data_IF_392296128661
#
_entry.id   IF_392296128661
#
_cell.length_a   1.000
_cell.length_b   1.000
_cell.length_c   1.000
_cell.angle_alpha   90.00
_cell.angle_beta   90.00
_cell.angle_gamma   90.00
#
_symmetry.space_group_name_H-M   'P 1'
#
loop_
_entity.id
_entity.type
_entity.pdbx_description
1 polymer ?
#
# COMPACT_ATOMS: atom_id res chain seq x y z
N UNK A 1 -7.82 15.35 -3.93
CA UNK A 1 -9.09 16.21 -4.83
C UNK A 1 -10.54 15.69 -3.73
N UNK A 2 -10.86 14.29 -3.28
CA UNK A 2 -11.73 14.27 -2.50
C UNK A 2 -12.31 14.22 -1.41
N UNK A 3 -11.38 15.33 -0.51
CA UNK A 3 -11.03 16.30 0.68
C UNK A 3 -11.42 17.45 -0.03
N UNK A 4 -11.71 18.12 -1.33
CA UNK A 4 -11.47 19.84 -1.49
C UNK A 4 -13.44 19.84 -1.45
N UNK A 5 -14.00 20.46 -0.58
CA UNK A 5 -15.19 21.29 -0.20
C UNK A 5 -15.64 21.29 -1.85
N UNK A 6 -17.27 21.11 -2.30
CA UNK A 6 -17.54 21.13 -3.23
C UNK A 6 -18.19 22.14 -3.91
N UNK A 7 -18.10 23.50 -3.20
CA UNK A 7 -17.77 24.65 -3.79
C UNK A 7 -16.53 25.11 -4.21
N UNK A 8 -15.48 24.57 -3.92
CA UNK A 8 -14.33 24.74 -4.89
C UNK A 8 -14.11 23.86 -5.76
N UNK A 9 -15.30 22.49 -5.86
CA UNK A 9 -14.66 21.52 -7.08
C UNK A 9 -15.47 21.99 -7.95
N UNK A 10 -16.70 23.01 -8.04
CA UNK A 10 -17.75 23.65 -8.76
C UNK A 10 -16.63 24.83 -9.61
N UNK A 11 -15.61 25.22 -9.13
CA UNK A 11 -15.19 26.04 -9.70
C UNK A 11 -13.80 25.83 -10.87
N UNK A 12 -13.37 24.44 -10.32
CA UNK A 12 -12.78 23.57 -11.22
C UNK A 12 -13.42 23.55 -12.10
N UNK A 13 -14.62 22.51 -12.02
CA UNK A 13 -15.59 22.36 -13.32
C UNK A 13 -15.59 23.65 -14.80
N UNK A 14 -15.65 25.10 -13.90
CA UNK A 14 -15.93 26.12 -14.71
C UNK A 14 -14.46 25.69 -15.69
N UNK A 15 -13.36 25.73 -14.78
CA UNK A 15 -11.48 26.07 -15.49
C UNK A 15 -11.92 24.89 -16.60
N UNK A 16 -12.32 23.75 -16.33
CA UNK A 16 -12.02 22.41 -16.89
C UNK A 16 -12.83 22.65 -17.99
N UNK A 17 -13.85 23.51 -18.59
CA UNK A 17 -15.10 23.22 -19.59
C UNK A 17 -15.24 24.73 -20.02
N UNK A 18 -14.42 25.68 -19.69
CA UNK A 18 -14.60 27.22 -20.52
C UNK A 18 -12.55 27.50 -20.44
N UNK A 19 -12.11 26.64 -19.96
CA UNK A 19 -10.90 27.51 -19.66
C UNK A 19 -10.40 28.58 -18.97
N UNK A 20 -11.42 29.24 -18.51
CA UNK A 20 -11.40 30.47 -17.36
C UNK A 20 -11.93 30.54 -15.93
N UNK A 21 -11.77 31.12 -15.30
CA UNK A 21 -12.26 31.86 -13.97
C UNK A 21 -12.39 33.15 -13.73
N UNK A 22 -13.58 33.45 -13.24
CA UNK A 22 -14.41 34.62 -12.65
C UNK A 22 -13.97 34.53 -11.20
N UNK A 23 -12.65 35.79 -11.06
CA UNK A 23 -12.58 36.26 -9.47
C UNK A 23 -12.98 37.43 -9.11
N UNK A 24 -13.69 37.72 -7.96
CA UNK A 24 -14.56 38.95 -7.59
C UNK A 24 -13.18 40.12 -7.68
N UNK A 25 -13.72 40.99 -8.13
CA UNK A 25 -12.70 42.14 -8.18
C UNK A 25 -11.46 42.18 -9.25
N UNK A 26 -11.20 40.70 -9.51
CA UNK A 26 -9.89 40.88 -10.70
C UNK A 26 -10.23 40.64 -11.72
N UNK A 27 -11.57 40.08 -11.97
CA UNK A 27 -12.47 40.08 -13.63
C UNK A 27 -12.32 38.45 -13.92
N UNK A 28 -12.23 38.64 -15.23
CA UNK A 28 -11.93 36.94 -16.39
C UNK A 28 -10.42 36.75 -15.97
N UNK A 29 -10.08 35.59 -16.17
CA UNK A 29 -8.84 34.70 -15.92
C UNK A 29 -8.55 34.02 -16.63
N UNK A 30 -8.12 34.11 -17.96
CA UNK A 30 -8.51 33.04 -18.68
C UNK A 30 -7.12 31.64 -18.87
N UNK A 31 -7.38 30.63 -18.75
CA UNK A 31 -6.42 29.77 -18.80
C UNK A 31 -4.91 29.50 -19.86
N UNK A 32 -3.53 29.63 -19.36
CA UNK A 32 -2.90 29.55 -20.38
C UNK A 32 -3.26 28.29 -21.72
N UNK A 33 -2.53 28.71 -22.86
CA UNK A 33 -2.38 27.67 -23.61
C UNK A 33 -1.73 26.23 -23.13
N UNK A 34 -2.35 25.05 -23.05
CA UNK A 34 -1.99 23.80 -22.74
C UNK A 34 -2.06 23.48 -21.13
N UNK A 35 -2.57 24.19 -20.44
CA UNK A 35 -3.26 24.27 -19.03
C UNK A 35 -4.04 22.73 -18.99
N UNK A 36 -3.45 21.99 -17.77
CA UNK A 36 -4.19 20.81 -18.02
C UNK A 36 -4.38 20.90 -16.07
N UNK A 37 -5.21 20.12 -15.98
CA UNK A 37 -5.63 20.14 -14.19
C UNK A 37 -4.93 18.31 -13.86
N UNK A 38 -4.46 17.94 -13.34
CA UNK A 38 -4.09 16.81 -12.61
C UNK A 38 -4.31 16.93 -11.26
N UNK A 39 -4.98 16.02 -10.79
CA UNK A 39 -5.47 15.45 -9.53
C UNK A 39 -5.18 14.26 -9.23
N UNK A 40 -4.63 13.94 -7.77
CA UNK A 40 -4.91 12.39 -7.39
C UNK A 40 -6.18 12.73 -5.73
N UNK A 41 -6.41 11.45 -6.01
CA UNK A 41 -7.41 11.05 -5.00
C UNK A 41 -7.03 9.21 -4.40
N UNK A 42 -7.53 9.39 -3.28
CA UNK A 42 -6.95 7.86 -2.60
C UNK A 42 -8.66 7.23 -2.92
N UNK A 43 -8.94 6.77 -2.90
CA UNK A 43 -10.30 5.71 -3.33
C UNK A 43 -10.81 5.39 -1.95
N UNK A 44 -9.82 4.85 -1.01
CA UNK A 44 -10.18 4.02 -0.03
C UNK A 44 -10.96 5.29 1.14
N UNK A 45 -10.53 6.18 0.99
CA UNK A 45 -10.96 7.76 1.50
C UNK A 45 -12.24 7.52 1.34
N UNK A 46 -13.08 7.26 2.26
CA UNK A 46 -14.81 7.07 2.19
C UNK A 46 -15.11 7.99 3.63
N UNK A 47 -14.65 8.24 4.13
CA UNK A 47 -15.31 9.26 5.06
C UNK A 47 -15.04 11.01 5.14
N UNK A 48 -16.64 11.55 4.42
CA UNK A 48 -16.12 12.75 4.39
C UNK A 48 -16.04 13.14 2.63
N UNK A 49 -15.54 12.42 2.14
CA UNK A 49 -15.72 12.22 0.58
C UNK A 49 -17.21 12.88 -0.04
N UNK A 50 -17.10 14.15 -0.34
CA UNK A 50 -18.06 14.95 -1.22
C UNK A 50 -17.80 13.46 -1.90
N UNK A 51 -19.06 12.76 -3.14
CA UNK A 51 -18.92 11.98 -3.28
C UNK A 51 -19.11 12.80 -5.00
N UNK A 52 -18.30 12.88 -5.70
CA UNK A 52 -17.79 13.20 -6.80
C UNK A 52 -18.75 13.86 -7.32
N UNK A 53 -19.03 14.90 -7.84
CA UNK A 53 -20.41 15.14 -8.64
C UNK A 53 -20.37 14.48 -10.12
N UNK A 54 -21.33 13.53 -10.66
CA UNK A 54 -21.14 13.61 -12.12
C UNK A 54 -20.48 14.06 -13.15
N UNK A 55 -20.54 15.34 -13.03
CA UNK A 55 -20.13 16.43 -13.37
C UNK A 55 -19.03 16.60 -13.79
N UNK A 56 -18.03 16.13 -12.43
CA UNK A 56 -16.46 16.15 -12.78
C UNK A 56 -16.01 14.99 -13.06
N UNK A 57 -17.10 13.82 -12.56
CA UNK A 57 -16.30 12.29 -13.74
C UNK A 57 -16.53 12.37 -15.03
N UNK A 58 -17.34 13.10 -15.57
CA UNK A 58 -17.52 13.40 -16.81
C UNK A 58 -16.22 14.04 -17.73
N UNK A 59 -16.02 14.93 -16.65
CA UNK A 59 -14.74 15.80 -17.37
C UNK A 59 -13.09 14.77 -17.55
N UNK A 60 -12.85 14.15 -16.79
CA UNK A 60 -11.77 13.67 -16.47
C UNK A 60 -11.34 12.34 -16.54
N UNK A 61 -10.07 12.15 -16.95
CA UNK A 61 -9.72 10.59 -17.49
C UNK A 61 -9.02 10.26 -16.62
N UNK A 62 -9.63 8.91 -15.89
CA UNK A 62 -9.29 8.14 -14.47
C UNK A 62 -8.11 7.29 -15.13
N UNK A 63 -6.81 7.49 -14.53
CA UNK A 63 -6.00 6.16 -14.24
C UNK A 63 -5.78 6.15 -13.22
N UNK A 64 -5.83 4.29 -13.06
CA UNK A 64 -5.88 3.72 -11.64
C UNK A 64 -4.27 3.36 -11.46
N UNK A 65 -3.41 3.87 -10.12
CA UNK A 65 -2.47 3.51 -10.19
C UNK A 65 -2.49 2.51 -9.01
N UNK A 66 -1.62 1.27 -9.67
CA UNK A 66 -1.52 -0.08 -8.62
C UNK A 66 -0.34 0.40 -7.80
N UNK A 67 0.17 -0.98 -6.73
CA UNK A 67 1.16 -1.05 -5.88
C UNK A 67 2.25 -1.47 -7.07
N UNK A 68 3.20 -1.07 -6.65
CA UNK A 68 4.61 -1.30 -7.26
C UNK A 68 5.01 -2.80 -7.20
N UNK A 69 6.31 -3.15 -8.12
CA UNK A 69 6.40 -4.98 -8.46
C UNK A 69 7.74 -5.18 -6.63
N UNK A 70 7.51 -6.22 -6.66
CA UNK A 70 8.62 -6.61 -5.51
C UNK A 70 9.91 -5.93 -5.82
N UNK A 71 10.15 -5.63 -6.49
CA UNK A 71 11.91 -5.36 -7.02
C UNK A 71 11.51 -4.01 -6.80
N UNK A 72 10.86 -3.13 -7.50
CA UNK A 72 10.81 -1.70 -7.17
C UNK A 72 10.73 -1.35 -5.74
N UNK A 73 9.48 -2.12 -4.85
CA UNK A 73 9.27 -1.96 -3.66
C UNK A 73 10.38 -1.83 -2.46
N UNK A 74 11.44 -2.97 -2.39
CA UNK A 74 12.82 -3.44 -2.04
C UNK A 74 12.99 -2.30 -2.64
N UNK A 75 14.07 -1.80 -3.96
CA UNK A 75 14.48 -0.35 -4.26
C UNK A 75 14.44 1.10 -3.47
N UNK A 76 12.65 0.98 -2.90
CA UNK A 76 12.35 2.19 -2.85
C UNK A 76 12.33 1.85 -1.30
N UNK A 77 12.24 1.02 -0.56
CA UNK A 77 12.67 1.00 0.97
C UNK A 77 13.74 0.77 1.04
N UNK A 78 14.65 0.45 0.75
CA UNK A 78 16.26 0.39 0.78
C UNK A 78 16.90 1.91 0.56
N UNK A 79 16.33 2.92 -0.45
CA UNK A 79 16.48 4.28 -0.72
C UNK A 79 16.05 5.59 0.25
N UNK A 80 14.58 5.16 0.72
CA UNK A 80 13.76 5.90 1.35
C UNK A 80 14.40 6.14 2.79
N UNK A 81 14.02 5.46 3.78
CA UNK A 81 13.88 4.90 4.67
C UNK A 81 14.74 4.34 5.94
N UNK A 82 16.36 4.84 5.86
CA UNK A 82 17.73 4.30 6.61
C UNK A 82 17.77 2.67 6.40
N UNK A 83 17.18 2.18 5.35
CA UNK A 83 17.60 0.93 4.90
C UNK A 83 18.71 0.49 3.91
N UNK A 84 19.61 1.42 3.99
CA UNK A 84 20.91 1.53 3.57
C UNK A 84 21.98 0.80 3.56
N UNK A 85 21.90 0.39 4.59
CA UNK A 85 23.14 -0.68 5.75
C UNK A 85 22.42 -1.63 6.60
N UNK A 86 21.12 -1.44 5.92
CA UNK A 86 20.36 -3.03 6.28
C UNK A 86 20.67 -4.21 5.05
N UNK A 87 20.39 -5.10 5.98
CA UNK A 87 20.64 -6.62 5.17
C UNK A 87 19.61 -6.51 4.28
N UNK A 88 19.77 -6.70 2.72
CA UNK A 88 18.81 -6.84 1.77
C UNK A 88 18.00 -8.24 1.97
N UNK A 89 18.47 -9.04 2.62
CA UNK A 89 17.33 -10.53 2.52
C UNK A 89 16.42 -10.02 3.81
N UNK A 90 16.87 -9.49 4.64
CA UNK A 90 16.29 -9.07 6.01
C UNK A 90 14.98 -7.22 5.72
N UNK A 91 15.33 -6.54 4.51
CA UNK A 91 15.04 -5.99 3.69
C UNK A 91 13.74 -6.70 2.69
N UNK A 92 14.24 -7.45 2.12
CA UNK A 92 13.47 -8.80 1.42
C UNK A 92 12.09 -9.12 1.96
N UNK A 93 12.19 -9.55 3.60
CA UNK A 93 11.30 -10.03 4.37
C UNK A 93 10.53 -9.28 4.85
N UNK A 94 10.79 -8.18 4.80
CA UNK A 94 9.69 -6.98 5.13
C UNK A 94 9.15 -6.39 3.90
N UNK A 95 9.75 -6.35 3.21
CA UNK A 95 8.91 -6.34 1.63
C UNK A 95 7.43 -7.20 1.56
N UNK A 96 8.09 -8.64 1.80
CA UNK A 96 7.25 -9.70 1.75
C UNK A 96 5.95 -9.35 2.51
N UNK A 97 6.39 -9.21 3.68
CA UNK A 97 5.18 -9.07 5.08
C UNK A 97 4.16 -8.19 4.59
N UNK A 98 4.89 -6.90 4.12
CA UNK A 98 4.04 -5.52 3.57
C UNK A 98 3.36 -6.09 2.49
N UNK A 99 3.51 -7.38 1.22
CA UNK A 99 2.83 -7.60 0.24
C UNK A 99 1.79 -8.69 1.10
N UNK A 100 2.54 -9.82 1.85
CA UNK A 100 0.83 -10.09 2.70
C UNK A 100 0.09 -9.82 3.08
N UNK A 101 -0.30 -8.28 3.78
CA UNK A 101 -0.94 -7.69 4.23
C UNK A 101 -2.50 -7.61 3.38
N UNK A 102 -2.33 -7.07 1.61
CA UNK A 102 -2.72 -7.07 0.76
C UNK A 102 -3.11 -7.91 0.29
N UNK A 103 -2.96 -9.58 0.47
CA UNK A 103 -3.79 -10.67 0.12
C UNK A 103 -4.15 -11.34 1.45
N UNK A 104 -4.25 -10.88 2.34
CA UNK A 104 -4.59 -11.76 3.72
C UNK A 104 -6.23 -11.63 3.60
N UNK A 105 -7.06 -13.19 3.51
CA UNK A 105 -8.43 -13.02 3.37
C UNK A 105 -9.11 -11.62 4.65
N UNK A 106 -8.27 -11.60 6.13
CA UNK A 106 -9.49 -10.73 6.90
C UNK A 106 -8.80 -9.54 6.94
N UNK A 107 -8.20 -9.05 6.03
CA UNK A 107 -8.04 -7.74 5.51
C UNK A 107 -8.51 -6.84 4.34
N UNK A 108 -9.42 -6.05 4.54
CA UNK A 108 -9.74 -5.00 3.54
C UNK A 108 -8.92 -4.24 2.89
N UNK A 109 -8.30 -3.63 3.65
CA UNK A 109 -7.02 -2.90 3.07
C UNK A 109 -5.70 -3.47 3.99
N UNK A 110 -4.55 -4.02 3.06
CA UNK A 110 -3.44 -4.14 2.72
C UNK A 110 -2.29 -2.56 3.04
N UNK A 111 -1.20 -3.23 3.58
CA UNK A 111 -0.13 -1.84 4.11
C UNK A 111 0.80 -1.42 2.55
N UNK A 112 0.77 -0.33 2.21
CA UNK A 112 1.83 0.42 1.05
C UNK A 112 2.92 0.03 1.57
N UNK A 113 3.77 -0.04 0.35
CA UNK A 113 5.78 0.21 0.63
C UNK A 113 5.99 1.17 1.79
N UNK A 114 5.11 2.84 2.03
CA UNK A 114 5.62 3.04 3.25
C UNK A 114 5.59 2.19 4.45
N UNK A 115 4.62 1.21 4.45
CA UNK A 115 4.71 0.51 6.40
C UNK A 115 6.16 -0.35 6.15
N UNK A 116 6.46 -1.16 4.64
CA UNK A 116 7.87 -1.30 4.85
C UNK A 116 8.96 -0.82 5.25
N UNK A 117 9.26 0.87 4.58
CA UNK A 117 9.89 1.78 5.14
C UNK A 117 10.01 2.16 6.31
N UNK A 118 8.76 2.77 6.99
CA UNK A 118 8.49 3.03 8.85
C UNK A 118 9.21 1.41 9.15
N UNK A 119 9.16 0.29 8.77
CA UNK A 119 9.46 -0.66 9.70
C UNK A 119 10.90 -1.04 10.00
N UNK A 120 11.07 -0.56 8.97
CA UNK A 120 13.07 -0.65 8.63
C UNK A 120 13.50 0.68 10.03
N UNK A 121 12.76 1.82 9.61
CA UNK A 121 12.79 2.91 10.70
C UNK A 121 13.01 2.44 12.20
N UNK A 122 11.70 1.98 12.24
CA UNK A 122 11.48 1.10 13.70
C UNK A 122 12.31 0.17 14.53
N UNK A 123 12.42 -0.75 13.06
CA UNK A 123 13.39 -1.68 13.67
C UNK A 123 15.05 -0.99 14.25
N UNK A 124 15.68 -0.23 13.19
CA UNK A 124 16.62 0.28 13.48
C UNK A 124 16.87 0.94 14.68
N UNK A 125 15.73 1.93 14.81
CA UNK A 125 15.68 2.58 16.40
C UNK A 125 15.71 1.57 17.41
N UNK A 126 14.99 0.71 17.67
CA UNK A 126 14.62 0.07 18.30
C UNK A 126 15.88 -1.11 18.70
N UNK A 127 16.55 -1.46 17.85
CA UNK A 127 17.77 -2.22 18.38
C UNK A 127 18.50 -1.50 18.33
N UNK A 128 18.62 -0.13 18.13
CA UNK A 128 20.27 0.89 18.52
C UNK A 128 19.18 1.17 20.29
N UNK A 129 18.55 1.37 20.76
CA UNK A 129 17.97 1.54 22.09
C UNK A 129 18.14 0.10 23.18
N UNK A 130 17.78 -0.70 22.03
CA UNK A 130 18.31 -2.16 22.96
C UNK A 130 19.83 -2.82 22.68
N UNK A 131 20.35 -2.25 22.49
CA UNK A 131 22.00 -2.57 21.87
C UNK A 131 21.91 -3.30 20.90
N UNK A 132 21.42 -4.40 20.17
CA UNK A 132 21.21 -5.48 19.30
C UNK A 132 21.25 -5.21 18.01
N UNK A 133 20.48 -6.34 17.25
CA UNK A 133 20.22 -6.07 15.59
C UNK A 133 18.55 -6.40 15.44
N UNK A 134 18.75 -5.37 13.98
CA UNK A 134 17.48 -5.20 13.39
C UNK A 134 16.36 -6.89 13.39
N UNK A 135 17.68 -7.83 13.11
CA UNK A 135 17.41 -9.07 12.93
C UNK A 135 16.86 -10.23 14.31
N UNK A 136 16.75 -9.20 15.35
CA UNK A 136 16.26 -9.77 16.44
C UNK A 136 15.15 -10.10 16.44
N UNK A 137 14.42 -10.84 17.40
CA UNK A 137 13.19 -11.41 16.68
C UNK A 137 12.34 -10.39 17.54
N UNK A 138 12.72 -10.03 18.76
CA UNK A 138 12.01 -9.48 19.53
C UNK A 138 11.79 -7.59 18.63
N UNK A 139 12.93 -7.25 18.06
CA UNK A 139 12.83 -5.84 17.43
C UNK A 139 12.16 -6.16 16.43
N UNK A 140 12.14 -7.40 15.61
CA UNK A 140 11.41 -7.13 14.17
C UNK A 140 9.64 -7.45 14.50
N UNK A 141 9.13 -7.91 15.35
CA UNK A 141 8.11 -8.27 15.44
C UNK A 141 7.58 -7.08 16.02
N UNK A 142 8.22 -6.15 17.49
CA UNK A 142 7.84 -5.73 17.78
C UNK A 142 7.76 -3.94 16.50
N UNK A 143 8.56 -3.93 15.44
CA UNK A 143 9.05 -2.82 14.49
C UNK A 143 7.51 -3.30 14.07
N UNK A 144 7.45 -4.57 13.19
CA UNK A 144 6.13 -5.00 12.37
C UNK A 144 5.02 -4.42 13.29
N UNK A 145 4.73 -4.67 14.04
CA UNK A 145 3.63 -4.24 15.21
C UNK A 145 2.79 -2.60 14.68
N UNK A 146 4.32 -2.29 15.22
CA UNK A 146 4.11 -0.30 15.50
C UNK A 146 3.71 0.10 13.47
N UNK A 147 4.52 -0.48 12.79
CA UNK A 147 4.46 -0.13 11.42
C UNK A 147 2.93 -0.43 10.71
N UNK A 148 2.73 -1.48 11.43
CA UNK A 148 1.33 -1.81 10.35
C UNK A 148 0.25 -1.92 10.70
N UNK A 149 0.16 -2.52 12.36
CA UNK A 149 -1.11 -2.37 12.57
C UNK A 149 -2.10 -1.16 12.27
N UNK A 150 -1.49 -0.07 12.89
CA UNK A 150 -2.50 1.18 12.26
C UNK A 150 -2.90 1.32 10.80
N UNK A 151 -2.08 0.71 9.94
CA UNK A 151 -2.28 1.03 8.69
C UNK A 151 -3.05 -0.27 7.37
N UNK A 152 -3.05 -0.93 8.13
CA UNK A 152 -4.08 -2.20 7.64
C UNK A 152 -5.76 -1.87 8.31
N UNK A 153 -6.71 -2.39 7.62
CA UNK A 153 -8.05 -2.60 7.82
C UNK A 153 -8.67 -4.17 7.60
N UNK A 154 -9.48 -4.04 8.72
CA UNK A 154 -10.37 -5.47 9.03
C UNK A 154 -11.41 -5.74 7.75
N UNK A 155 -11.70 -6.61 7.49
CA UNK A 155 -13.06 -6.90 6.78
C UNK A 155 -14.02 -6.66 7.88
N UNK A 156 -15.16 -6.26 7.55
CA UNK A 156 -16.39 -6.57 8.55
C UNK A 156 -16.53 -7.68 8.68
N UNK A 157 -17.30 -8.27 10.18
CA UNK A 157 -17.19 -9.52 10.95
C UNK A 157 -15.66 -10.07 11.06
N UNK A 158 -15.11 -9.70 10.68
CA UNK A 158 -13.63 -10.19 11.59
C UNK A 158 -13.54 -9.97 12.67
N UNK A 159 -13.27 -11.01 13.71
CA UNK A 159 -13.10 -11.01 15.05
C UNK A 159 -11.93 -11.10 15.71
N UNK A 160 -10.57 -10.56 14.53
CA UNK A 160 -9.14 -10.97 15.21
C UNK A 160 -8.96 -9.46 15.17
N UNK A 161 -7.94 -9.13 15.87
CA UNK A 161 -7.24 -7.98 15.87
C UNK A 161 -6.40 -7.59 14.43
N UNK A 162 -5.92 -6.23 14.24
CA UNK A 162 -4.54 -6.40 13.11
C UNK A 162 -3.26 -6.61 14.11
N UNK A 163 -3.10 -6.63 14.81
CA UNK A 163 -1.66 -6.85 16.02
C UNK A 163 -1.74 -8.73 15.85
N UNK A 164 -3.01 -9.68 16.15
CA UNK A 164 -3.04 -10.64 15.71
C UNK A 164 -2.80 -11.20 13.91
N UNK A 165 -2.97 -10.28 13.04
CA UNK A 165 -2.77 -11.15 11.98
C UNK A 165 -1.84 -10.41 11.52
N UNK A 166 -1.00 -9.51 11.97
CA UNK A 166 0.54 -8.61 11.38
C UNK A 166 1.08 -9.90 12.39
N UNK A 167 0.86 -10.55 13.48
CA UNK A 167 2.05 -11.28 13.96
C UNK A 167 1.72 -12.78 13.64
N UNK A 168 1.19 -13.14 13.05
CA UNK A 168 0.96 -14.09 11.89
C UNK A 168 1.35 -13.92 10.91
N UNK A 169 1.11 -13.33 10.18
CA UNK A 169 2.28 -12.54 8.88
C UNK A 169 3.90 -12.42 9.23
N UNK A 170 3.93 -12.02 9.98
CA UNK A 170 5.44 -11.83 10.29
C UNK A 170 6.01 -13.50 10.80
N UNK A 171 5.06 -14.16 12.13
CA UNK A 171 5.78 -15.15 11.63
C UNK A 171 5.86 -16.47 10.54
N UNK A 172 5.04 -16.01 9.50
CA UNK A 172 5.08 -16.84 8.03
C UNK A 172 6.44 -16.50 7.41
N UNK A 173 6.68 -14.93 7.80
CA UNK A 173 8.27 -14.42 7.22
C UNK A 173 9.06 -14.98 7.32
N UNK A 174 9.38 -14.92 8.71
CA UNK A 174 10.67 -14.70 9.58
C UNK A 174 10.74 -16.06 10.32
N UNK A 175 10.15 -16.73 10.59
CA UNK A 175 10.25 -18.10 11.21
C UNK A 175 9.91 -18.99 10.19
N UNK A 176 9.53 -18.73 9.20
CA UNK A 176 10.12 -19.67 8.01
C UNK A 176 11.57 -20.19 8.32
N UNK A 177 11.37 -21.45 8.42
CA UNK A 177 12.25 -22.29 8.26
C UNK A 177 13.42 -21.96 6.65
N UNK A 178 14.45 -21.58 6.68
CA UNK A 178 15.35 -21.71 5.52
C UNK A 178 15.13 -23.35 5.67
N UNK A 179 14.35 -23.96 4.38
CA UNK A 179 14.36 -25.34 4.20
C UNK A 179 15.23 -25.45 3.03
N UNK A 180 16.38 -26.10 3.19
CA UNK A 180 17.74 -25.82 2.33
C UNK A 180 17.04 -26.89 0.97
N UNK A 181 16.17 -27.91 0.82
CA UNK A 181 16.01 -29.22 0.27
C UNK A 181 14.51 -28.31 -0.84
N UNK A 182 14.51 -27.41 -1.63
CA UNK A 182 13.37 -27.12 -2.14
C UNK A 182 13.03 -28.66 -3.23
N UNK A 183 12.31 -29.41 -2.51
CA UNK A 183 11.71 -30.54 -3.03
C UNK A 183 10.46 -29.93 -3.79
N UNK A 184 10.33 -29.33 -4.91
CA UNK A 184 9.04 -29.43 -5.84
C UNK A 184 8.12 -30.54 -5.55
N UNK A 185 6.97 -30.12 -4.85
CA UNK A 185 6.12 -30.95 -5.04
C UNK A 185 5.23 -32.08 -6.14
N UNK A 186 6.24 -32.96 -6.94
CA UNK A 186 5.50 -33.99 -8.28
C UNK A 186 4.19 -33.93 -7.69
N UNK A 187 3.01 -32.91 -8.41
CA UNK A 187 2.01 -33.09 -8.80
C UNK A 187 2.01 -35.04 -9.26
N UNK A 188 1.52 -35.35 -8.56
CA UNK A 188 1.63 -36.98 -9.43
C UNK A 188 -0.05 -36.72 -10.27
N UNK A 189 -0.23 -36.88 -11.72
CA UNK A 189 -0.81 -37.20 -12.19
C UNK A 189 -1.79 -38.49 -12.06
N UNK A 190 -3.67 -38.26 -12.21
CA UNK A 190 -4.31 -39.47 -12.18
C UNK A 190 -3.82 -40.43 -13.80
N UNK A 191 -3.91 -41.42 -13.26
CA UNK A 191 -3.59 -42.15 -14.77
C UNK A 191 -4.96 -42.60 -14.93
N UNK A 192 -5.03 -42.62 -16.21
CA UNK A 192 -6.66 -42.72 -16.82
C UNK A 192 -6.53 -44.54 -16.42
N UNK A 193 -8.06 -44.53 -16.14
CA UNK A 193 -8.39 -45.87 -16.63
C UNK A 193 -8.91 -46.33 -17.96
N UNK A 194 -8.57 -46.98 -18.53
CA UNK A 194 -8.95 -47.40 -20.25
C UNK A 194 -10.30 -48.10 -19.87
N UNK A 195 -11.51 -48.29 -20.69
CA UNK A 195 -12.67 -49.11 -20.74
C UNK A 195 -12.78 -49.54 -22.12
N UNK A 196 -12.41 -51.25 -21.50
CA UNK A 196 -12.96 -52.13 -22.57
C UNK A 196 -14.46 -52.23 -22.80
N UNK A 197 -14.37 -52.61 -24.64
CA UNK A 197 -15.83 -52.60 -24.77
C UNK A 197 -16.30 -51.49 -24.90
#
# INVERSE_FOLDING_TARGET
>A
INRVPEETLNVLITVMSEGELHVPRLGRLAAAPGFRLVAAMNPFDAIGSARFSGAVDDRVCRLAVGYQSADDERSITERAGGGRDLDPAWVAKVVELVRLTRTHPDLRVGSSVRGAIDMCAVATSLAEVRGTTVSDTDVSLDAALVALSGRVRLREGTTRSTEEIVEELWKAVFRRRDDPDGREGKASAPTGATPDR
#
